data_IF_757651035701
#
_entry.id   IF_757651035701
#
_cell.length_a   1.000
_cell.length_b   1.000
_cell.length_c   1.000
_cell.angle_alpha   90.00
_cell.angle_beta   90.00
_cell.angle_gamma   90.00
#
_symmetry.space_group_name_H-M   'P 1'
#
loop_
_entity.id
_entity.type
_entity.pdbx_description
1 polymer ?
#
# COMPACT_ATOMS: atom_id res chain seq x y z
N UNK A 1 14.01 9.87 34.20
CA UNK A 1 12.31 9.60 34.79
C UNK A 1 11.70 9.68 33.39
N UNK A 2 11.05 8.23 33.27
CA UNK A 2 10.46 8.26 32.24
C UNK A 2 8.86 9.01 32.30
N UNK A 3 8.34 9.59 31.45
CA UNK A 3 6.91 9.55 31.01
C UNK A 3 6.79 9.12 29.58
N UNK A 4 5.94 8.77 29.78
CA UNK A 4 5.58 7.37 28.66
C UNK A 4 4.49 8.10 27.77
N UNK A 5 5.19 7.94 26.33
CA UNK A 5 3.67 8.55 25.73
C UNK A 5 2.76 7.99 25.04
N UNK A 6 1.71 8.24 26.25
CA UNK A 6 0.51 7.46 25.57
C UNK A 6 -0.30 7.45 24.26
N UNK A 7 -0.45 6.70 23.40
CA UNK A 7 -1.31 6.75 22.04
C UNK A 7 -2.63 6.12 22.60
N UNK A 8 -3.63 7.52 22.19
CA UNK A 8 -4.96 7.40 22.53
C UNK A 8 -5.26 5.74 21.62
N UNK A 9 -5.74 5.07 22.84
CA UNK A 9 -6.45 3.79 22.74
C UNK A 9 -7.78 4.36 22.17
N UNK A 10 -8.46 3.29 21.41
CA UNK A 10 -9.92 3.45 20.96
C UNK A 10 -10.66 2.86 22.59
N UNK A 11 -10.82 4.01 23.32
CA UNK A 11 -10.92 4.16 24.78
C UNK A 11 -12.26 3.16 25.07
N UNK A 12 -12.98 2.28 23.90
CA UNK A 12 -14.63 1.51 24.42
C UNK A 12 -14.31 0.28 25.36
N UNK A 13 -13.17 -0.31 25.31
CA UNK A 13 -12.87 -1.17 25.93
C UNK A 13 -12.34 -1.86 26.30
N UNK A 14 -11.12 -0.76 27.08
CA UNK A 14 -10.32 -0.54 28.21
C UNK A 14 -10.21 -1.61 29.33
N UNK A 15 -11.45 -1.50 30.03
CA UNK A 15 -11.42 -2.49 30.82
C UNK A 15 -12.26 -4.07 31.02
N UNK A 16 -11.85 -4.73 32.08
CA UNK A 16 -12.70 -5.88 32.04
C UNK A 16 -14.47 -5.38 31.83
N UNK A 17 -14.30 -4.93 32.82
CA UNK A 17 -15.90 -4.45 32.95
C UNK A 17 -16.71 -3.95 31.78
N UNK A 18 -16.02 -3.23 31.41
CA UNK A 18 -16.71 -2.68 29.66
C UNK A 18 -16.42 -3.90 28.70
N UNK A 19 -15.95 -4.75 28.81
CA UNK A 19 -15.62 -6.25 27.45
C UNK A 19 -17.26 -6.70 28.56
N UNK A 20 -16.76 -7.24 29.58
CA UNK A 20 -17.81 -8.06 30.23
C UNK A 20 -19.51 -7.28 29.64
N UNK A 21 -19.55 -6.15 29.74
CA UNK A 21 -20.99 -5.53 29.74
C UNK A 21 -20.90 -6.10 27.87
N UNK A 22 -20.16 -5.54 26.98
CA UNK A 22 -20.35 -6.23 25.48
C UNK A 22 -20.52 -7.52 25.31
N UNK A 23 -19.96 -8.56 26.02
CA UNK A 23 -20.08 -9.84 26.05
C UNK A 23 -21.77 -10.16 26.57
N UNK A 24 -21.99 -9.60 27.64
CA UNK A 24 -24.05 -9.53 27.70
C UNK A 24 -24.66 -9.01 27.10
N UNK A 25 -24.53 -7.84 26.51
CA UNK A 25 -25.47 -6.88 25.46
C UNK A 25 -24.85 -7.84 24.03
N UNK A 26 -24.08 -8.66 23.67
CA UNK A 26 -23.76 -9.58 22.58
C UNK A 26 -23.40 -8.06 21.53
N UNK A 27 -22.93 -7.37 21.86
CA UNK A 27 -22.28 -6.06 20.98
C UNK A 27 -21.88 -6.53 19.89
N UNK A 28 -22.67 -6.06 18.31
CA UNK A 28 -21.36 -6.50 17.35
C UNK A 28 -20.44 -5.54 17.20
N UNK A 29 -20.53 -4.54 17.83
CA UNK A 29 -19.35 -3.04 17.32
C UNK A 29 -18.52 -3.84 17.71
N UNK A 30 -18.16 -4.36 19.36
CA UNK A 30 -16.87 -4.96 20.22
C UNK A 30 -16.45 -6.16 19.41
N UNK A 31 -17.13 -6.38 17.96
CA UNK A 31 -16.30 -7.73 17.34
C UNK A 31 -15.02 -6.89 16.78
N UNK A 32 -13.84 -8.17 17.09
CA UNK A 32 -12.49 -7.77 16.45
C UNK A 32 -11.65 -6.50 17.64
N UNK A 33 -12.59 -6.12 18.44
CA UNK A 33 -11.99 -5.09 19.60
C UNK A 33 -11.17 -6.30 20.36
N UNK A 34 -12.04 -7.33 21.12
CA UNK A 34 -11.19 -8.47 21.90
C UNK A 34 -12.09 -9.44 21.48
N UNK A 35 -11.65 -10.85 22.24
CA UNK A 35 -12.17 -12.30 22.12
C UNK A 35 -12.70 -12.59 23.91
N UNK A 36 -13.79 -13.30 23.49
CA UNK A 36 -13.75 -13.77 25.27
C UNK A 36 -13.58 -15.03 24.95
N UNK A 37 -12.85 -16.13 25.66
CA UNK A 37 -13.00 -17.48 26.19
C UNK A 37 -13.45 -18.08 27.21
N UNK A 38 -14.22 -19.46 27.58
CA UNK A 38 -14.96 -19.99 28.66
C UNK A 38 -13.66 -21.08 28.78
N UNK A 39 -13.65 -20.63 30.14
CA UNK A 39 -12.12 -21.73 31.10
C UNK A 39 -13.21 -22.93 30.99
N UNK A 40 -14.30 -23.33 31.37
CA UNK A 40 -14.72 -24.47 31.38
C UNK A 40 -15.62 -25.65 29.90
N UNK A 41 -15.04 -24.67 29.01
CA UNK A 41 -15.71 -25.63 27.79
C UNK A 41 -14.52 -25.06 26.74
N UNK A 42 -13.55 -24.50 27.41
CA UNK A 42 -11.87 -24.64 26.17
C UNK A 42 -12.45 -24.48 24.93
N UNK A 43 -13.56 -23.17 24.78
CA UNK A 43 -13.71 -22.41 23.90
C UNK A 43 -13.64 -20.63 23.49
N UNK A 44 -13.33 -20.05 22.68
CA UNK A 44 -13.55 -18.63 22.66
C UNK A 44 -14.26 -18.00 21.70
N UNK A 45 -14.70 -16.90 21.84
CA UNK A 45 -16.38 -16.49 21.35
C UNK A 45 -15.68 -14.89 20.55
N UNK A 46 -16.48 -14.36 19.95
CA UNK A 46 -16.76 -13.04 19.80
C UNK A 46 -17.64 -12.44 20.68
N UNK A 47 -17.75 -11.14 21.25
CA UNK A 47 -18.59 -10.26 21.89
C UNK A 47 -20.23 -10.82 21.40
N UNK A 48 -20.17 -10.49 20.14
CA UNK A 48 -21.18 -10.79 19.68
C UNK A 48 -22.15 -11.96 19.18
N UNK A 49 -21.41 -13.41 20.23
CA UNK A 49 -21.71 -14.57 19.99
C UNK A 49 -23.05 -14.93 20.55
N UNK A 50 -23.78 -15.48 19.54
CA UNK A 50 -25.53 -15.76 20.20
C UNK A 50 -25.05 -17.22 21.07
N UNK A 51 -24.24 -17.62 21.25
CA UNK A 51 -23.80 -19.17 22.44
C UNK A 51 -24.24 -18.50 23.62
N UNK A 52 -25.22 -19.62 24.49
CA UNK A 52 -25.45 -19.30 25.82
C UNK A 52 -24.26 -18.67 27.20
N UNK A 53 -24.85 -17.61 27.50
CA UNK A 53 -24.10 -16.92 28.40
C UNK A 53 -23.08 -17.52 29.26
N UNK A 54 -22.07 -17.61 29.08
CA UNK A 54 -20.88 -18.01 30.36
C UNK A 54 -21.32 -17.63 31.62
N UNK A 55 -21.05 -17.85 32.34
CA UNK A 55 -20.80 -17.15 34.04
C UNK A 55 -19.72 -16.59 34.23
N UNK A 56 -19.58 -15.21 34.30
CA UNK A 56 -18.90 -14.04 34.49
C UNK A 56 -17.20 -14.43 35.35
N UNK A 57 -17.10 -15.40 36.20
CA UNK A 57 -16.39 -16.01 36.77
C UNK A 57 -14.94 -16.71 35.76
N UNK A 58 -16.08 -17.76 34.76
CA UNK A 58 -15.26 -19.04 33.88
C UNK A 58 -14.77 -18.19 32.50
N UNK A 59 -14.86 -16.45 32.81
CA UNK A 59 -14.65 -15.60 31.44
C UNK A 59 -13.07 -14.87 31.56
N UNK A 60 -12.39 -15.04 30.44
CA UNK A 60 -11.66 -14.46 30.14
C UNK A 60 -11.14 -13.82 28.86
N UNK A 61 -10.64 -12.55 28.90
CA UNK A 61 -10.73 -11.94 27.60
C UNK A 61 -9.09 -11.71 26.61
N UNK A 62 -9.01 -11.91 25.53
CA UNK A 62 -7.55 -11.41 24.43
C UNK A 62 -7.68 -10.83 23.72
N UNK A 63 -6.74 -10.00 23.41
CA UNK A 63 -7.11 -8.88 22.48
C UNK A 63 -6.80 -9.21 20.35
N UNK A 64 -6.71 -10.61 20.68
CA UNK A 64 -6.63 -11.21 19.46
C UNK A 64 -6.86 -12.82 19.50
N UNK A 65 -7.20 -13.55 17.89
CA UNK A 65 -7.53 -15.33 18.40
C UNK A 65 -6.58 -15.79 18.50
N UNK A 66 -5.27 -15.29 18.08
CA UNK A 66 -3.85 -16.24 17.97
C UNK A 66 -3.63 -16.35 19.67
N UNK A 67 -3.78 -14.84 20.41
CA UNK A 67 -3.62 -15.01 22.01
C UNK A 67 -4.43 -16.26 22.52
N UNK A 68 -5.65 -16.24 22.09
CA UNK A 68 -6.77 -17.35 22.80
C UNK A 68 -6.51 -18.26 22.18
N UNK A 69 -5.63 -19.01 21.06
CA UNK A 69 -5.35 -20.30 20.64
C UNK A 69 -4.15 -20.42 21.71
N UNK A 70 -2.89 -19.61 21.36
CA UNK A 70 -1.75 -20.00 22.59
C UNK A 70 -2.28 -20.21 24.10
N UNK A 71 -3.03 -19.75 24.09
CA UNK A 71 -3.55 -19.92 25.67
C UNK A 71 -3.98 -21.50 25.50
N UNK A 72 -4.47 -22.58 24.67
CA UNK A 72 -5.01 -23.70 24.68
C UNK A 72 -6.66 -23.30 24.32
N UNK A 73 -7.26 -22.23 23.77
CA UNK A 73 -8.65 -22.17 23.99
C UNK A 73 -9.15 -22.75 22.22
N UNK A 74 -9.74 -23.27 22.07
CA UNK A 74 -10.47 -23.78 20.60
C UNK A 74 -11.77 -22.31 20.03
N UNK A 75 -11.33 -22.39 18.97
CA UNK A 75 -12.67 -21.61 18.02
C UNK A 75 -13.89 -22.06 18.22
N UNK A 76 -14.57 -21.19 18.35
CA UNK A 76 -15.94 -21.66 18.80
C UNK A 76 -16.82 -21.66 17.21
N UNK A 77 -17.35 -22.97 17.13
CA UNK A 77 -17.76 -23.39 16.04
C UNK A 77 -19.31 -22.35 15.21
N UNK A 78 -20.05 -21.85 16.04
CA UNK A 78 -21.13 -21.11 16.11
C UNK A 78 -20.88 -19.33 15.79
N UNK A 79 -19.58 -18.92 15.88
CA UNK A 79 -19.78 -17.71 15.96
C UNK A 79 -18.27 -17.43 15.14
N UNK A 80 -17.36 -18.86 14.83
CA UNK A 80 -16.14 -18.63 13.72
C UNK A 80 -14.92 -17.89 14.15
N UNK A 81 -14.90 -17.13 15.62
CA UNK A 81 -14.30 -16.03 15.69
C UNK A 81 -13.07 -15.70 14.48
N UNK A 82 -12.35 -16.75 13.99
CA UNK A 82 -11.33 -17.14 13.22
C UNK A 82 -11.77 -16.66 11.75
N UNK A 83 -13.03 -17.14 11.37
CA UNK A 83 -13.62 -17.29 9.78
C UNK A 83 -13.43 -15.33 9.70
N UNK A 84 -13.17 -15.12 8.31
CA UNK A 84 -13.55 -13.92 7.92
C UNK A 84 -15.13 -13.62 7.91
N UNK A 85 -16.02 -12.24 8.50
CA UNK A 85 -16.55 -11.62 8.69
C UNK A 85 -17.34 -12.23 7.02
N UNK A 86 -18.82 -12.57 7.22
CA UNK A 86 -19.22 -13.21 6.19
C UNK A 86 -19.20 -12.43 4.42
N UNK A 87 -19.29 -10.62 4.92
CA UNK A 87 -19.32 -9.84 3.91
C UNK A 87 -17.63 -10.33 3.02
N UNK A 88 -16.62 -10.19 4.11
CA UNK A 88 -15.20 -10.54 3.55
C UNK A 88 -14.86 -11.88 2.78
N UNK A 89 -15.28 -13.09 3.38
CA UNK A 89 -15.49 -14.19 2.62
C UNK A 89 -15.96 -13.94 1.26
N UNK A 90 -17.52 -13.29 1.10
CA UNK A 90 -18.39 -12.71 -0.24
C UNK A 90 -17.07 -12.12 -1.25
N UNK A 91 -16.07 -11.26 -0.19
CA UNK A 91 -15.37 -10.08 -1.09
C UNK A 91 -13.80 -10.97 -1.66
N UNK A 92 -13.79 -11.87 -0.89
CA UNK A 92 -12.35 -12.25 -0.88
C UNK A 92 -12.69 -13.92 -1.93
N UNK A 93 -14.04 -15.05 -1.88
CA UNK A 93 -14.35 -15.49 -3.39
C UNK A 93 -14.42 -14.78 -4.40
N UNK A 94 -14.84 -13.36 -4.87
CA UNK A 94 -15.24 -12.41 -5.37
C UNK A 94 -13.71 -12.08 -6.11
N UNK A 95 -12.36 -12.24 -5.34
CA UNK A 95 -11.15 -11.97 -6.04
C UNK A 95 -10.59 -12.91 -6.49
N UNK A 96 -10.81 -14.43 -5.54
CA UNK A 96 -9.98 -15.32 -6.00
C UNK A 96 -11.12 -15.40 -7.35
N UNK A 97 -12.61 -15.68 -7.72
CA UNK A 97 -13.03 -15.74 -8.90
C UNK A 97 -12.05 -14.59 -9.91
N UNK A 98 -11.93 -13.71 -9.73
CA UNK A 98 -11.26 -12.52 -10.66
C UNK A 98 -10.14 -13.21 -11.00
N UNK A 99 -9.37 -13.68 -10.14
CA UNK A 99 -7.73 -13.64 -10.20
C UNK A 99 -7.56 -15.27 -10.71
N UNK A 100 -8.81 -15.96 -10.75
CA UNK A 100 -8.65 -17.98 -11.12
C UNK A 100 -7.68 -17.75 -12.42
N UNK A 101 -8.50 -16.73 -13.77
CA UNK A 101 -8.42 -16.35 -15.15
C UNK A 101 -7.85 -15.03 -15.25
N UNK A 102 -6.98 -14.51 -15.79
CA UNK A 102 -6.58 -13.40 -15.96
C UNK A 102 -7.34 -13.12 -17.25
N UNK A 103 -7.48 -14.10 -18.06
CA UNK A 103 -8.03 -13.81 -20.07
C UNK A 103 -9.62 -14.32 -19.57
N UNK A 104 -10.01 -14.43 -18.90
CA UNK A 104 -12.00 -15.00 -18.08
C UNK A 104 -12.21 -13.10 -17.92
N UNK A 105 -13.31 -12.81 -18.48
CA UNK A 105 -14.05 -11.87 -18.00
C UNK A 105 -15.38 -12.00 -17.50
N UNK A 106 -15.25 -11.80 -16.52
CA UNK A 106 -16.91 -11.99 -15.60
C UNK A 106 -17.24 -10.61 -15.51
N UNK A 107 -18.51 -10.74 -16.05
CA UNK A 107 -20.13 -9.78 -15.96
C UNK A 107 -19.86 -9.55 -14.24
N UNK A 108 -20.54 -8.58 -14.23
CA UNK A 108 -20.89 -8.00 -12.75
C UNK A 108 -21.99 -9.41 -12.26
N UNK A 109 -22.69 -9.62 -12.71
CA UNK A 109 -23.50 -10.95 -12.98
C UNK A 109 -23.40 -12.23 -12.73
N UNK A 110 -22.47 -12.46 -13.76
CA UNK A 110 -21.52 -13.78 -13.46
C UNK A 110 -20.42 -14.13 -12.07
N UNK A 111 -20.29 -12.92 -12.04
CA UNK A 111 -19.41 -12.82 -10.74
C UNK A 111 -20.35 -13.03 -9.34
N UNK A 112 -21.17 -12.07 -9.22
CA UNK A 112 -22.42 -12.36 -8.35
C UNK A 112 -22.93 -13.51 -8.20
N UNK A 113 -23.44 -14.38 -9.68
CA UNK A 113 -23.79 -15.69 -9.20
C UNK A 113 -22.84 -16.95 -8.93
N UNK A 114 -21.26 -16.31 -8.81
CA UNK A 114 -20.17 -17.17 -8.38
C UNK A 114 -19.75 -17.14 -6.74
N UNK A 115 -20.19 -15.95 -6.23
CA UNK A 115 -20.14 -15.55 -4.94
C UNK A 115 -21.82 -15.45 -4.03
N UNK A 116 -22.81 -15.80 -4.76
CA UNK A 116 -24.03 -15.93 -4.25
C UNK A 116 -25.12 -14.76 -3.45
N UNK A 117 -24.69 -13.44 -4.32
CA UNK A 117 -24.85 -12.88 -3.67
C UNK A 117 -25.90 -11.64 -4.84
N UNK A 118 -26.80 -10.49 -4.86
CA UNK A 118 -26.93 -9.78 -5.69
C UNK A 118 -25.95 -8.66 -6.21
N UNK A 119 -25.61 -8.36 -7.61
CA UNK A 119 -24.69 -7.52 -8.47
C UNK A 119 -24.90 -6.49 -7.63
N UNK A 120 -26.04 -5.79 -7.33
CA UNK A 120 -25.96 -4.59 -6.39
C UNK A 120 -25.27 -4.51 -5.32
N UNK A 121 -25.40 -5.11 -4.67
CA UNK A 121 -24.65 -5.51 -3.10
C UNK A 121 -23.46 -6.04 -3.25
N UNK A 122 -22.67 -6.74 -4.66
CA UNK A 122 -21.58 -7.02 -4.83
C UNK A 122 -20.64 -5.78 -5.13
N UNK A 123 -20.91 -5.26 -6.01
CA UNK A 123 -20.50 -3.82 -6.50
C UNK A 123 -20.65 -2.88 -5.38
N UNK A 124 -21.27 -2.71 -4.77
CA UNK A 124 -20.99 -2.02 -2.91
C UNK A 124 -20.22 -2.12 -2.35
N UNK A 125 -20.55 -3.66 -1.81
CA UNK A 125 -19.52 -4.62 -0.82
C UNK A 125 -17.71 -4.02 -1.39
N UNK A 126 -18.01 -4.38 -2.35
CA UNK A 126 -16.71 -5.31 -3.02
C UNK A 126 -15.70 -3.39 -2.73
N UNK A 127 -16.55 -2.57 -3.50
CA UNK A 127 -15.86 -1.00 -3.77
C UNK A 127 -15.36 -0.58 -2.42
N UNK A 128 -16.21 -0.57 -1.36
CA UNK A 128 -16.05 -0.46 0.02
C UNK A 128 -15.31 -1.45 0.54
N UNK A 129 -14.70 -2.84 0.49
CA UNK A 129 -14.06 -3.36 0.94
C UNK A 129 -12.20 -3.54 -0.27
N UNK A 130 -12.48 -3.99 -0.92
CA UNK A 130 -11.28 -3.35 -1.94
C UNK A 130 -10.60 -1.71 -2.42
N UNK A 131 -11.84 -1.13 -2.01
CA UNK A 131 -11.59 0.49 -2.48
C UNK A 131 -11.48 0.63 -4.11
N UNK A 132 -12.23 -0.46 -4.93
CA UNK A 132 -12.40 -0.06 -6.11
C UNK A 132 -13.67 -0.78 -6.43
N UNK A 133 -14.34 -1.19 -7.56
CA UNK A 133 -15.23 -1.63 -8.12
C UNK A 133 -14.43 -3.11 -8.80
N UNK A 134 -15.81 -4.27 -9.17
CA UNK A 134 -15.21 -5.61 -9.55
C UNK A 134 -14.35 -5.07 -11.16
N UNK A 135 -15.18 -4.18 -11.81
CA UNK A 135 -14.64 -3.92 -13.02
C UNK A 135 -13.07 -3.26 -13.14
N UNK A 136 -12.65 -2.40 -12.05
CA UNK A 136 -11.83 -1.49 -12.04
C UNK A 136 -10.65 -2.67 -11.51
N UNK A 137 -11.28 -3.46 -10.62
CA UNK A 137 -10.27 -4.66 -9.63
C UNK A 137 -9.94 -5.52 -11.68
N UNK A 138 -10.46 -6.02 -12.42
CA UNK A 138 -10.26 -6.66 -13.41
C UNK A 138 -9.51 -6.22 -14.41
N UNK A 139 -9.47 -4.81 -14.50
CA UNK A 139 -8.99 -3.84 -15.25
C UNK A 139 -7.15 -3.56 -14.75
N UNK A 140 -7.38 -3.45 -13.57
CA UNK A 140 -5.72 -3.28 -13.24
C UNK A 140 -5.33 -4.61 -12.96
N UNK A 141 -6.06 -5.76 -12.68
CA UNK A 141 -5.15 -6.85 -12.66
C UNK A 141 -4.18 -7.40 -14.43
N UNK A 142 -5.36 -6.96 -15.53
CA UNK A 142 -5.14 -7.38 -16.94
C UNK A 142 -4.04 -6.69 -17.35
N UNK A 143 -4.18 -5.18 -16.57
CA UNK A 143 -3.46 -3.97 -17.24
C UNK A 143 -1.46 -4.84 -16.49
N UNK A 144 -1.96 -5.28 -14.90
CA UNK A 144 -0.21 -5.93 -14.49
C UNK A 144 -0.46 -7.02 -15.36
N UNK A 145 -0.64 -8.17 -15.52
CA UNK A 145 -0.78 -8.90 -16.81
C UNK A 145 -0.06 -8.30 -18.11
N UNK A 146 -0.48 -7.70 -18.33
CA UNK A 146 -0.03 -6.79 -19.86
C UNK A 146 1.52 -6.50 -19.88
N UNK A 147 1.72 -5.74 -18.75
CA UNK A 147 3.31 -5.41 -18.15
C UNK A 147 4.09 -6.41 -17.91
N UNK A 148 3.71 -7.22 -17.04
CA UNK A 148 4.46 -8.81 -16.90
C UNK A 148 4.71 -9.45 -18.41
N UNK A 149 3.66 -9.23 -19.41
CA UNK A 149 3.92 -10.18 -20.44
C UNK A 149 4.87 -9.07 -21.35
N UNK A 150 4.96 -7.99 -21.27
CA UNK A 150 6.19 -7.10 -21.79
C UNK A 150 7.21 -6.83 -21.27
N UNK A 151 7.61 -7.10 -20.28
CA UNK A 151 8.80 -7.22 -19.64
C UNK A 151 9.22 -8.76 -19.55
N UNK A 152 8.43 -9.45 -20.11
CA UNK A 152 9.29 -10.73 -20.54
C UNK A 152 9.51 -10.74 -21.87
N UNK A 153 9.33 -9.60 -23.11
CA UNK A 153 9.92 -9.24 -24.06
C UNK A 153 8.72 -10.64 -24.95
N UNK A 154 7.69 -10.56 -24.49
CA UNK A 154 6.43 -10.76 -25.75
C UNK A 154 5.79 -9.53 -26.36
N UNK A 155 5.57 -10.06 -27.51
CA UNK A 155 4.84 -9.49 -28.38
C UNK A 155 3.57 -8.91 -27.91
N UNK A 156 3.25 -7.65 -27.83
CA UNK A 156 2.05 -6.82 -27.31
C UNK A 156 0.84 -7.65 -27.74
N UNK A 157 0.93 -8.49 -29.19
CA UNK A 157 -0.19 -9.44 -29.82
C UNK A 157 -0.78 -10.45 -28.56
N UNK A 158 0.46 -10.62 -28.17
CA UNK A 158 0.07 -11.60 -27.43
C UNK A 158 0.27 -11.42 -26.60
N UNK A 159 0.64 -10.39 -25.64
CA UNK A 159 0.60 -10.12 -24.34
C UNK A 159 -0.76 -9.49 -24.56
N UNK A 160 -1.27 -8.50 -24.78
CA UNK A 160 -2.58 -8.14 -24.63
C UNK A 160 -3.47 -9.64 -25.08
N UNK A 161 -3.39 -10.40 -25.79
CA UNK A 161 -4.11 -11.28 -25.51
C UNK A 161 -4.33 -12.08 -24.72
N UNK A 162 -2.86 -12.52 -23.90
CA UNK A 162 -3.17 -13.23 -22.68
C UNK A 162 -3.26 -12.28 -21.53
N UNK A 163 -3.31 -10.94 -21.75
CA UNK A 163 -3.54 -10.42 -20.69
C UNK A 163 -5.00 -10.21 -20.43
N UNK A 164 -5.93 -10.52 -21.58
CA UNK A 164 -7.54 -10.73 -21.68
C UNK A 164 -7.49 -9.50 -22.62
N UNK A 165 -7.12 -9.00 -23.11
CA UNK A 165 -7.88 -7.62 -24.27
C UNK A 165 -8.27 -8.44 -25.33
N UNK A 166 -9.91 -8.80 -25.58
CA UNK A 166 -10.38 -9.44 -26.96
C UNK A 166 -10.20 -8.63 -28.09
N UNK A 167 -9.53 -7.62 -28.09
CA UNK A 167 -8.85 -7.24 -29.30
C UNK A 167 -7.59 -5.78 -29.04
N UNK A 168 -6.80 -6.00 -29.87
CA UNK A 168 -5.76 -4.86 -30.04
C UNK A 168 -6.61 -3.46 -29.92
N UNK A 169 -7.73 -3.10 -30.67
CA UNK A 169 -8.30 -1.82 -30.23
C UNK A 169 -8.69 -1.43 -29.13
N UNK A 170 -9.57 -2.16 -28.45
CA UNK A 170 -9.97 -2.36 -26.86
C UNK A 170 -8.70 -1.91 -26.06
N UNK A 171 -7.68 -2.54 -26.32
CA UNK A 171 -6.19 -2.52 -25.25
C UNK A 171 -5.55 -0.77 -25.64
N UNK A 172 -5.47 -0.62 -26.90
CA UNK A 172 -5.49 0.80 -27.22
C UNK A 172 -6.10 2.38 -26.53
N UNK A 173 -7.60 1.80 -26.24
CA UNK A 173 -8.70 2.79 -25.38
C UNK A 173 -8.39 2.62 -24.24
N UNK A 174 -8.57 1.40 -23.73
CA UNK A 174 -8.56 1.01 -21.80
C UNK A 174 -7.48 1.37 -21.35
N UNK A 175 -5.92 1.10 -22.13
CA UNK A 175 -4.94 0.85 -21.39
C UNK A 175 -3.88 2.22 -21.08
N UNK A 176 -4.59 3.59 -21.62
CA UNK A 176 -3.92 4.37 -21.27
C UNK A 176 -4.42 5.03 -19.91
N UNK A 177 -5.87 4.63 -19.21
CA UNK A 177 -6.41 4.87 -17.86
C UNK A 177 -5.82 3.65 -16.71
N UNK A 178 -5.78 2.67 -17.69
CA UNK A 178 -5.26 1.19 -16.60
C UNK A 178 -3.86 1.38 -16.77
N UNK A 179 -2.57 1.24 -17.48
CA UNK A 179 -1.59 1.71 -16.93
C UNK A 179 -0.68 3.13 -16.95
N UNK A 180 -1.39 4.16 -17.25
CA UNK A 180 -1.06 5.24 -16.97
C UNK A 180 -0.53 5.75 -18.22
N UNK A 181 -0.28 5.36 -19.39
CA UNK A 181 0.33 5.41 -20.04
C UNK A 181 -0.32 4.79 -21.65
N UNK A 182 -0.34 5.01 -23.21
CA UNK A 182 -0.69 4.53 -24.05
C UNK A 182 0.25 2.95 -24.18
N UNK A 183 -0.54 1.66 -24.09
CA UNK A 183 0.43 0.82 -24.12
C UNK A 183 1.71 0.64 -25.22
N UNK A 184 1.16 1.31 -26.16
CA UNK A 184 1.98 2.01 -27.61
C UNK A 184 3.58 2.45 -27.01
N UNK A 185 3.04 3.65 -26.16
CA UNK A 185 4.23 4.16 -25.15
C UNK A 185 5.03 3.40 -24.12
N UNK A 186 4.46 2.44 -23.32
CA UNK A 186 5.09 1.53 -22.89
C UNK A 186 5.97 0.23 -23.25
N UNK A 187 5.13 -0.01 -24.68
CA UNK A 187 6.13 -0.84 -25.29
C UNK A 187 7.25 -0.63 -26.06
N UNK A 188 6.65 0.98 -26.45
CA UNK A 188 8.45 1.72 -27.00
C UNK A 188 9.21 1.96 -26.12
N UNK A 189 9.27 1.56 -24.83
CA UNK A 189 10.44 1.97 -23.94
C UNK A 189 10.80 3.31 -23.98
N UNK A 190 10.29 4.12 -24.19
CA UNK A 190 10.64 5.59 -24.73
C UNK A 190 10.65 6.12 -25.86
N UNK A 191 10.53 5.25 -27.23
CA UNK A 191 10.90 5.81 -28.19
C UNK A 191 9.98 7.13 -28.78
N UNK A 192 10.63 7.77 -29.05
CA UNK A 192 10.20 9.32 -29.48
C UNK A 192 10.65 10.28 -27.98
N UNK A 193 10.83 9.67 -27.04
CA UNK A 193 11.23 10.57 -25.48
C UNK A 193 12.38 10.78 -25.52
N UNK A 194 12.92 11.99 -25.09
CA UNK A 194 14.30 12.23 -24.56
C UNK A 194 14.21 12.10 -22.97
N UNK A 195 15.24 11.79 -22.50
CA UNK A 195 14.87 11.32 -21.40
C UNK A 195 16.23 12.02 -20.85
N UNK A 196 16.42 12.99 -20.03
CA UNK A 196 17.30 13.68 -19.40
C UNK A 196 17.90 12.86 -17.96
N UNK A 197 19.24 12.62 -18.09
CA UNK A 197 19.37 11.57 -16.40
C UNK A 197 20.64 12.51 -16.19
N UNK A 198 20.89 12.82 -14.79
CA UNK A 198 21.98 13.29 -13.87
C UNK A 198 22.57 11.56 -12.61
N UNK A 199 23.56 11.52 -12.33
CA UNK A 199 24.32 10.66 -11.08
C UNK A 199 25.08 12.01 -10.54
N UNK A 200 24.78 12.00 -9.00
CA UNK A 200 25.19 12.35 -8.57
C UNK A 200 25.86 11.76 -6.83
N UNK A 201 26.63 12.08 -5.83
CA UNK A 201 27.27 11.31 -5.10
C UNK A 201 26.10 12.05 -3.54
N UNK A 202 25.94 10.97 -3.18
CA UNK A 202 25.01 11.49 -1.50
C UNK A 202 25.66 10.66 -0.34
N UNK A 203 25.23 11.27 0.83
CA UNK A 203 25.39 10.44 2.16
C UNK A 203 24.74 9.01 2.13
N UNK A 204 23.91 8.31 1.36
CA UNK A 204 23.00 7.14 0.87
C UNK A 204 23.79 6.24 -0.72
N UNK A 205 25.35 7.16 -0.93
CA UNK A 205 25.32 6.55 -2.52
C UNK A 205 24.95 7.47 -3.63
N UNK A 206 25.19 6.89 -4.40
CA UNK A 206 24.70 7.63 -5.50
C UNK A 206 23.22 7.60 -6.08
N UNK A 207 23.04 9.22 -6.60
CA UNK A 207 21.87 8.94 -6.54
C UNK A 207 21.68 9.12 -8.25
N UNK A 208 20.25 9.03 -8.86
CA UNK A 208 19.90 9.22 -10.21
C UNK A 208 19.30 9.61 -10.50
N UNK A 209 18.79 11.21 -11.35
CA UNK A 209 17.55 11.42 -11.24
C UNK A 209 17.75 11.63 -12.59
N UNK A 210 16.22 11.55 -13.08
CA UNK A 210 15.81 11.58 -14.67
C UNK A 210 14.44 12.06 -14.98
N UNK A 211 14.45 13.18 -15.84
CA UNK A 211 13.24 14.01 -16.22
C UNK A 211 12.85 13.60 -17.94
N UNK A 212 11.68 13.66 -18.39
CA UNK A 212 11.13 14.42 -19.71
C UNK A 212 10.79 15.32 -19.50
N UNK A 213 10.69 16.07 -20.66
CA UNK A 213 10.18 17.42 -21.02
C UNK A 213 8.72 17.93 -19.74
N UNK A 214 8.07 16.88 -19.49
CA UNK A 214 7.30 16.85 -18.04
C UNK A 214 7.32 17.25 -16.77
N UNK A 215 8.46 16.53 -16.52
CA UNK A 215 9.15 16.69 -15.01
C UNK A 215 9.90 15.03 -15.15
N UNK A 216 10.18 15.10 -13.79
CA UNK A 216 10.85 13.78 -12.93
C UNK A 216 10.15 12.61 -13.01
N UNK A 217 10.90 11.81 -14.04
CA UNK A 217 10.16 10.44 -13.81
C UNK A 217 10.52 9.53 -13.07
N UNK A 218 12.04 9.53 -12.68
CA UNK A 218 12.79 8.91 -11.71
C UNK A 218 13.93 9.44 -10.95
N UNK A 219 13.76 8.88 -9.44
CA UNK A 219 14.68 9.23 -8.65
C UNK A 219 15.06 7.76 -7.85
N UNK A 220 16.57 7.56 -8.03
CA UNK A 220 17.11 6.28 -7.57
C UNK A 220 17.89 6.19 -6.41
N UNK A 221 18.51 5.61 -5.67
CA UNK A 221 19.59 5.39 -4.86
C UNK A 221 20.32 3.68 -5.30
N UNK A 222 21.53 4.01 -5.51
CA UNK A 222 22.70 3.14 -5.80
C UNK A 222 23.72 2.90 -5.12
N UNK A 223 24.58 2.40 -5.82
CA UNK A 223 26.18 1.95 -5.17
C UNK A 223 26.70 2.73 -6.37
N UNK A 224 26.72 2.21 -7.03
CA UNK A 224 27.15 2.29 -8.77
C UNK A 224 26.35 3.16 -9.66
N UNK A 225 26.74 4.14 -10.04
CA UNK A 225 26.06 5.34 -11.11
C UNK A 225 25.86 4.20 -12.39
N UNK A 226 26.72 3.56 -13.00
CA UNK A 226 26.83 2.65 -14.41
C UNK A 226 25.58 1.46 -13.99
N UNK A 227 26.03 0.77 -12.97
CA UNK A 227 24.27 0.45 -12.75
C UNK A 227 22.86 0.81 -12.74
N UNK A 228 23.46 1.62 -12.08
CA UNK A 228 21.71 3.02 -11.95
C UNK A 228 21.37 3.29 -13.53
N UNK A 229 22.67 3.79 -14.21
CA UNK A 229 22.25 4.10 -15.98
C UNK A 229 21.89 3.16 -16.48
N UNK A 230 22.55 1.58 -16.07
CA UNK A 230 21.83 0.13 -16.64
C UNK A 230 20.75 -0.05 -16.58
N UNK A 231 19.92 0.31 -15.22
CA UNK A 231 18.69 0.31 -14.99
C UNK A 231 17.67 1.39 -15.67
N UNK A 232 18.01 2.39 -15.77
CA UNK A 232 17.36 3.18 -16.28
C UNK A 232 17.42 3.28 -17.98
N UNK A 233 18.45 2.40 -18.37
CA UNK A 233 18.63 1.75 -20.00
C UNK A 233 17.66 0.37 -19.93
N UNK A 234 17.76 0.08 -18.93
CA UNK A 234 16.32 -1.28 -19.21
C UNK A 234 15.44 -0.87 -19.14
N UNK A 235 14.67 0.01 -18.43
CA UNK A 235 13.36 0.15 -17.90
C UNK A 235 13.05 1.26 -18.83
N UNK A 236 14.09 2.02 -19.79
CA UNK A 236 13.74 2.88 -20.71
C UNK A 236 14.44 2.65 -22.42
N UNK A 237 14.70 1.60 -22.48
CA UNK A 237 15.57 1.09 -23.87
C UNK A 237 15.35 1.82 -25.11
N UNK A 238 14.22 2.06 -25.31
CA UNK A 238 14.01 3.51 -27.05
C UNK A 238 13.96 4.59 -26.24
N UNK A 239 14.23 4.80 -25.47
CA UNK A 239 13.86 6.47 -25.16
C UNK A 239 15.38 6.96 -25.42
N UNK A 240 15.55 7.79 -25.98
CA UNK A 240 16.62 9.04 -26.06
C UNK A 240 17.45 9.19 -24.78
N UNK A 241 18.32 9.10 -24.17
CA UNK A 241 19.18 8.69 -23.08
C UNK A 241 20.08 10.24 -23.54
N UNK A 242 19.99 11.42 -22.51
CA UNK A 242 20.80 12.26 -22.76
C UNK A 242 21.25 12.92 -21.21
N UNK A 243 22.81 12.51 -21.08
CA UNK A 243 23.44 13.09 -19.75
C UNK A 243 23.20 15.04 -19.82
N UNK A 244 22.30 15.51 -18.68
CA UNK A 244 22.16 16.61 -18.66
C UNK A 244 22.67 17.09 -17.15
N UNK A 245 23.72 17.39 -16.90
CA UNK A 245 23.97 17.41 -15.20
C UNK A 245 23.11 19.23 -14.96
N UNK A 246 23.58 19.88 -15.99
CA UNK A 246 23.25 21.14 -15.94
C UNK A 246 21.85 21.73 -15.28
N UNK A 247 20.93 20.73 -16.33
CA UNK A 247 19.75 20.75 -16.52
C UNK A 247 18.84 20.07 -14.83
N UNK A 248 19.71 19.32 -14.75
CA UNK A 248 18.67 18.47 -13.33
C UNK A 248 19.94 19.27 -12.23
N UNK A 249 20.66 19.75 -12.38
CA UNK A 249 21.66 20.54 -10.85
C UNK A 249 20.30 21.09 -9.94
N UNK A 250 19.68 21.56 -10.49
CA UNK A 250 18.54 22.27 -9.32
C UNK A 250 17.87 21.57 -8.73
N UNK A 251 17.13 20.41 -9.12
CA UNK A 251 16.54 19.48 -8.58
C UNK A 251 17.42 18.23 -7.72
N UNK A 252 18.68 18.02 -8.12
CA UNK A 252 19.98 17.32 -6.97
C UNK A 252 19.97 17.73 -6.42
N UNK A 253 20.26 19.45 -6.14
CA UNK A 253 20.37 20.13 -4.97
C UNK A 253 19.12 20.45 -3.69
N UNK A 254 17.98 19.95 -4.30
CA UNK A 254 17.14 19.89 -3.50
C UNK A 254 16.99 18.58 -3.13
N UNK A 255 17.40 17.54 -3.63
CA UNK A 255 17.96 16.34 -3.13
C UNK A 255 18.44 16.41 -1.80
N UNK A 256 20.02 17.06 -1.94
CA UNK A 256 20.98 17.07 -0.86
C UNK A 256 20.88 17.97 0.00
N UNK A 257 20.08 19.05 -0.07
CA UNK A 257 19.29 19.85 1.19
C UNK A 257 18.73 19.02 2.04
N UNK A 258 17.68 18.30 1.20
CA UNK A 258 17.29 17.54 2.02
C UNK A 258 17.70 16.50 2.67
N UNK A 259 18.36 15.50 2.49
CA UNK A 259 19.55 14.20 2.79
C UNK A 259 20.07 15.10 3.85
N UNK A 260 20.52 16.32 3.74
CA UNK A 260 21.46 17.37 4.46
C UNK A 260 20.19 18.13 5.93
N UNK A 261 19.12 17.90 5.60
CA UNK A 261 17.99 18.29 6.75
C UNK A 261 18.23 20.04 6.70
N UNK A 262 18.72 20.22 5.45
CA UNK A 262 18.16 22.06 5.16
C UNK A 262 16.96 22.45 4.69
N UNK A 263 16.00 20.87 3.96
CA UNK A 263 15.12 21.02 3.32
C UNK A 263 13.98 19.71 4.05
N UNK A 264 12.55 20.49 3.76
CA UNK A 264 11.73 18.72 4.59
C UNK A 264 10.51 18.53 3.25
N UNK A 265 10.78 19.61 2.24
CA UNK A 265 9.55 19.27 1.35
C UNK A 265 10.34 19.29 -0.25
N UNK A 266 10.04 18.55 -0.54
CA UNK A 266 10.11 18.50 -2.47
C UNK A 266 9.18 19.49 -2.82
N UNK A 267 9.54 20.66 -3.95
CA UNK A 267 9.16 20.92 -4.95
C UNK A 267 9.45 20.42 -6.47
N UNK A 268 9.64 19.25 -6.94
CA UNK A 268 9.45 18.35 -8.25
C UNK A 268 8.21 18.35 -8.51
N UNK A 269 8.25 18.96 -10.20
CA UNK A 269 7.27 18.37 -11.18
C UNK A 269 7.42 16.83 -11.26
N UNK A 270 6.68 15.83 -11.09
CA UNK A 270 6.53 14.66 -10.98
C UNK A 270 5.81 14.12 -12.18
N UNK A 271 6.56 13.62 -13.53
CA UNK A 271 5.61 12.94 -14.36
C UNK A 271 5.72 11.48 -14.20
N UNK A 272 5.21 10.78 -13.57
CA UNK A 272 4.89 9.54 -13.19
C UNK A 272 3.60 8.91 -13.45
N UNK A 273 3.65 8.03 -13.89
CA UNK A 273 2.81 6.99 -14.30
C UNK A 273 1.92 6.14 -13.31
N UNK A 274 0.90 6.67 -12.58
CA UNK A 274 0.16 5.95 -11.02
C UNK A 274 -1.40 5.19 -12.10
N UNK A 275 -1.72 3.86 -11.17
CA UNK A 275 -3.04 3.78 -11.40
C UNK A 275 -3.58 4.60 -10.26
N UNK A 276 -5.20 4.80 -10.11
CA UNK A 276 -5.67 5.72 -9.13
C UNK A 276 -5.68 5.31 -7.75
N UNK A 277 -5.44 3.87 -7.77
CA UNK A 277 -5.13 3.46 -6.27
C UNK A 277 -3.69 3.93 -6.18
N UNK A 278 -2.94 3.85 -6.52
CA UNK A 278 -1.11 4.12 -6.10
C UNK A 278 -1.61 5.36 -6.30
N UNK A 279 -1.86 6.29 -7.36
CA UNK A 279 -2.22 8.04 -7.13
C UNK A 279 -2.56 8.10 -5.44
N UNK A 280 -3.55 7.58 -5.08
CA UNK A 280 -4.32 7.76 -3.72
C UNK A 280 -3.08 7.69 -2.71
N UNK A 281 -2.26 6.08 -2.65
CA UNK A 281 -1.39 5.87 -1.95
C UNK A 281 -0.62 6.50 -1.47
N UNK A 282 0.23 7.43 -2.95
CA UNK A 282 1.06 8.56 -2.84
C UNK A 282 0.82 9.71 -2.54
N UNK A 283 0.07 10.24 -2.85
CA UNK A 283 -0.92 11.44 -2.03
C UNK A 283 -1.06 10.74 -0.66
N UNK A 284 -1.41 10.00 0.20
CA UNK A 284 -1.16 9.45 1.55
C UNK A 284 -0.08 9.77 2.23
N UNK A 285 0.98 8.84 1.45
CA UNK A 285 2.46 9.06 1.46
C UNK A 285 2.98 10.40 1.91
N UNK A 286 3.08 11.39 0.76
CA UNK A 286 3.21 12.57 0.67
C UNK A 286 2.45 13.85 1.78
N UNK A 287 1.38 13.16 2.71
CA UNK A 287 0.96 13.98 3.56
C UNK A 287 1.29 13.52 4.96
N UNK A 288 2.59 12.22 4.71
CA UNK A 288 3.28 11.97 6.36
C UNK A 288 4.36 12.90 6.73
N UNK A 289 4.51 13.85 7.58
CA UNK A 289 5.30 14.93 7.43
C UNK A 289 6.92 14.18 7.75
N UNK A 290 7.76 15.16 7.71
CA UNK A 290 8.98 15.11 8.07
C UNK A 290 9.38 14.49 9.37
N UNK A 291 10.22 13.91 9.50
CA UNK A 291 10.54 12.76 10.76
C UNK A 291 9.27 12.24 11.50
N UNK A 292 8.45 11.95 10.83
CA UNK A 292 7.31 11.36 11.63
C UNK A 292 7.66 9.73 10.50
N UNK A 293 6.49 8.78 10.89
CA UNK A 293 6.15 7.41 10.19
C UNK A 293 5.02 7.17 10.32
N UNK A 294 4.01 6.11 9.36
CA UNK A 294 3.02 5.81 9.54
C UNK A 294 3.16 4.17 8.93
N UNK A 295 2.30 3.40 9.56
CA UNK A 295 1.99 1.50 9.19
C UNK A 295 1.36 1.77 7.97
N UNK A 296 1.76 0.55 7.15
CA UNK A 296 0.72 0.05 5.89
C UNK A 296 -0.95 -0.24 6.12
N UNK A 297 -0.92 -0.20 7.90
CA UNK A 297 -2.46 -0.09 8.11
C UNK A 297 -3.00 1.21 7.95
N UNK A 298 -2.07 1.88 8.98
CA UNK A 298 -2.38 3.39 9.23
C UNK A 298 -2.88 3.60 7.36
N UNK A 299 -1.72 3.42 6.61
CA UNK A 299 -2.63 4.16 4.54
C UNK A 299 -3.84 3.64 4.46
N UNK A 300 -3.54 2.20 4.92
CA UNK A 300 -5.14 1.93 4.29
C UNK A 300 -6.48 2.38 4.79
N UNK A 301 -6.34 2.73 6.40
CA UNK A 301 -7.22 3.12 6.93
C UNK A 301 -7.82 4.80 6.45
N UNK A 302 -6.43 5.13 6.85
CA UNK A 302 -6.45 6.72 6.32
C UNK A 302 -6.87 7.08 4.47
N UNK A 303 -6.99 5.65 3.99
CA UNK A 303 -7.83 5.49 2.45
C UNK A 303 -9.16 4.82 2.70
N UNK A 304 -9.92 5.32 3.79
CA UNK A 304 -11.36 4.47 4.16
C UNK A 304 -10.91 2.67 3.34
N UNK A 305 -10.07 1.99 3.30
CA UNK A 305 -10.11 0.91 3.18
C UNK A 305 -8.91 -0.06 3.74
N UNK A 306 -9.25 -0.49 4.80
CA UNK A 306 -7.94 -0.98 6.33
C UNK A 306 -7.92 -2.18 5.44
N UNK A 307 -8.27 -3.12 4.52
CA UNK A 307 -7.87 -4.09 4.51
C UNK A 307 -7.19 -4.56 3.16
N UNK A 308 -6.82 -3.18 2.16
CA UNK A 308 -6.46 -3.14 1.63
C UNK A 308 -4.27 -3.14 1.50
N UNK A 309 -3.93 -3.26 2.70
CA UNK A 309 -2.78 -3.56 3.32
C UNK A 309 -1.51 -3.91 2.53
N UNK A 310 -1.88 -5.15 1.97
CA UNK A 310 -0.86 -5.86 0.71
C UNK A 310 -0.81 -4.52 -0.11
N UNK A 311 -2.15 -4.17 -0.62
CA UNK A 311 -2.17 -3.60 -1.98
C UNK A 311 -1.44 -2.15 -2.02
N UNK A 312 -1.23 -1.51 -0.88
CA UNK A 312 -0.63 -0.48 -0.27
C UNK A 312 0.73 -0.97 -0.12
N UNK A 313 1.50 -1.64 0.07
CA UNK A 313 2.60 -1.95 0.77
C UNK A 313 3.34 -2.32 -0.94
N UNK A 314 2.24 -3.31 -2.08
CA UNK A 314 2.71 -3.12 -3.98
C UNK A 314 2.94 -1.51 -4.12
N UNK A 315 1.60 -0.98 -3.79
CA UNK A 315 2.09 0.54 -4.33
C UNK A 315 3.52 1.57 -3.82
N UNK A 316 3.87 1.45 -2.18
CA UNK A 316 5.15 1.66 -1.64
C UNK A 316 6.34 1.13 -2.65
N UNK A 317 5.99 0.12 -3.12
CA UNK A 317 7.43 -1.23 -3.67
C UNK A 317 7.45 -0.40 -4.66
N UNK A 318 6.77 -0.07 -5.55
CA UNK A 318 6.49 0.64 -7.15
C UNK A 318 6.64 2.11 -7.31
N UNK A 319 7.14 2.49 -6.13
CA UNK A 319 7.46 4.17 -6.23
C UNK A 319 8.94 4.15 -7.24
N UNK A 320 8.75 5.07 -7.96
CA UNK A 320 9.82 4.89 -9.46
C UNK A 320 10.20 6.54 -8.67
N UNK A 321 10.10 7.27 -7.32
CA UNK A 321 11.00 8.83 -7.11
C UNK A 321 10.94 8.72 -5.95
N UNK A 322 12.41 7.90 -5.52
CA UNK A 322 13.09 8.00 -3.80
C UNK A 322 12.61 9.25 -3.56
N UNK A 323 12.46 9.87 -2.15
CA UNK A 323 12.13 11.13 -1.07
C UNK A 323 11.53 11.51 -1.58
N UNK A 324 10.77 12.10 -3.10
CA UNK A 324 10.01 12.67 -3.02
C UNK A 324 8.51 12.03 -3.29
N UNK A 325 8.65 10.69 -3.09
CA UNK A 325 6.96 10.27 -2.57
C UNK A 325 7.62 9.34 -1.33
N UNK A 326 7.86 9.57 -0.50
CA UNK A 326 8.44 9.07 0.69
C UNK A 326 7.98 7.86 1.68
N UNK A 327 7.97 6.89 0.39
CA UNK A 327 7.60 5.61 1.14
C UNK A 327 8.86 4.61 2.35
N UNK A 328 9.71 5.47 2.08
CA UNK A 328 10.52 4.78 3.14
C UNK A 328 10.22 5.18 4.81
N UNK A 329 9.19 6.44 4.97
CA UNK A 329 8.25 6.82 6.08
C UNK A 329 7.27 5.67 6.12
N UNK A 330 6.75 4.28 5.51
CA UNK A 330 6.14 3.49 5.76
C UNK A 330 6.72 2.05 6.67
N UNK A 331 6.31 2.05 7.56
CA UNK A 331 6.99 0.48 8.25
C UNK A 331 6.02 -0.05 8.86
N UNK A 332 6.23 -1.19 9.76
CA UNK A 332 5.64 -2.39 9.93
C UNK A 332 4.90 -1.76 11.21
N UNK A 333 3.96 -2.36 11.22
CA UNK A 333 3.63 -2.37 12.69
C UNK A 333 3.84 -2.69 13.51
N UNK A 334 4.66 -3.37 13.83
CA UNK A 334 5.69 -3.81 14.79
C UNK A 334 6.81 -2.79 15.32
N UNK A 335 7.25 -1.81 13.89
CA UNK A 335 8.05 -0.49 14.22
C UNK A 335 9.21 -1.31 13.36
N UNK A 336 9.23 -2.45 12.50
CA UNK A 336 10.44 -3.11 12.37
C UNK A 336 10.38 -2.52 10.75
N UNK A 337 11.12 -2.31 10.07
CA UNK A 337 11.64 -1.70 8.66
C UNK A 337 11.21 -3.04 7.55
N UNK A 338 10.28 -2.72 7.07
CA UNK A 338 9.68 -3.40 6.24
C UNK A 338 10.01 -2.91 4.27
N UNK A 339 10.16 -3.96 3.23
CA UNK A 339 11.14 -3.97 2.18
C UNK A 339 11.12 -2.74 1.73
N UNK A 340 12.64 -1.74 1.01
CA UNK A 340 12.76 -0.94 0.97
C UNK A 340 12.81 -1.34 -0.62
N UNK A 341 12.53 -1.00 -1.34
CA UNK A 341 12.45 -0.77 -3.40
C UNK A 341 14.94 -0.61 -3.33
N UNK A 342 15.26 0.16 -2.30
CA UNK A 342 16.60 0.83 -2.61
C UNK A 342 17.76 0.22 -1.29
N UNK A 343 17.08 -0.88 -0.97
CA UNK A 343 17.43 -1.49 0.26
C UNK A 343 17.26 -0.63 1.77
N UNK A 344 17.28 -1.67 2.68
CA UNK A 344 17.06 -1.52 4.36
C UNK A 344 18.27 -1.23 4.58
N UNK A 345 19.26 -0.55 4.72
CA UNK A 345 20.37 0.37 5.14
C UNK A 345 19.90 2.03 4.63
N UNK A 346 20.05 1.85 3.45
CA UNK A 346 19.42 3.36 3.12
C UNK A 346 17.55 3.83 3.97
N UNK A 347 16.92 2.91 3.72
CA UNK A 347 15.65 3.61 4.50
C UNK A 347 16.02 3.46 6.13
N UNK A 348 17.16 2.96 6.95
CA UNK A 348 17.67 3.26 8.32
C UNK A 348 17.99 4.31 8.53
N UNK A 349 18.76 4.89 7.51
CA UNK A 349 19.48 5.79 7.30
C UNK A 349 18.56 7.31 6.98
N UNK A 350 17.72 7.33 6.25
CA UNK A 350 17.12 7.84 6.28
C UNK A 350 16.02 8.46 7.18
N UNK A 351 15.42 7.29 7.99
CA UNK A 351 14.22 7.68 9.20
C UNK A 351 15.14 7.63 10.24
N UNK A 352 16.73 7.69 10.58
CA UNK A 352 17.35 7.85 11.62
C UNK A 352 17.48 9.76 11.36
N UNK A 353 18.09 10.01 10.37
CA UNK A 353 18.24 11.00 9.86
C UNK A 353 17.12 12.30 9.88
N UNK A 354 15.95 11.85 9.66
CA UNK A 354 14.67 12.66 9.96
C UNK A 354 14.11 12.99 11.44
N UNK A 355 14.42 11.56 12.09
CA UNK A 355 14.18 11.56 13.21
C UNK A 355 14.82 12.64 14.07
N UNK A 356 16.26 13.00 13.99
CA UNK A 356 17.22 13.64 15.07
C UNK A 356 17.26 15.07 14.31
N UNK A 357 16.31 15.48 13.75
CA UNK A 357 16.03 16.52 13.19
C UNK A 357 15.16 17.29 12.85
N UNK A 358 13.65 16.38 12.97
CA UNK A 358 12.36 16.87 13.41
C UNK A 358 11.97 16.97 15.07
N UNK A 359 13.68 17.03 15.87
CA UNK A 359 12.63 17.43 17.05
C UNK A 359 13.30 18.33 17.10
N UNK A 360 14.58 19.36 16.53
CA UNK A 360 15.18 20.63 16.73
C UNK A 360 14.31 21.45 16.30
N UNK A 361 13.32 21.20 15.08
CA UNK A 361 12.50 22.14 14.64
C UNK A 361 11.13 22.76 15.55
N UNK A 362 10.47 22.04 16.83
CA UNK A 362 9.15 22.26 17.89
C UNK A 362 9.45 23.00 18.66
N UNK A 363 10.62 23.83 19.15
CA UNK A 363 10.64 24.62 20.18
C UNK A 363 11.08 25.78 20.14
N UNK A 364 10.83 27.05 19.39
CA UNK A 364 10.89 28.55 19.97
C UNK A 364 9.83 29.18 18.86
N UNK A 365 8.65 29.22 20.13
CA UNK A 365 7.93 30.00 19.46
C UNK A 365 7.31 30.24 20.66
N UNK A 366 7.56 30.95 21.71
CA UNK A 366 6.45 31.85 22.31
C UNK A 366 7.51 32.80 23.68
N UNK A 367 8.47 33.62 22.74
CA UNK A 367 9.02 34.70 23.98
C UNK A 367 9.01 36.08 22.89
N UNK A 368 8.56 37.07 23.34
CA UNK A 368 8.48 38.43 22.87
C UNK A 368 7.51 39.10 22.06
N UNK A 369 6.41 39.29 23.14
CA UNK A 369 5.85 40.94 22.91
C UNK A 369 4.79 40.76 23.65
#
# INVERSE_FOLDING_TARGET
MNTAFEIPSDTAFSSDETRWQAVVERDAHADGAFFFAVRTTGVFCRPSCASRAPRRENVEFFPTTNAAENAGYRACKRCQPTSLPRELAIVERACKALDADPQQRLTLAQLSDAVHVSPFHLQRLFSRVVGVSPRQYQAARRAEALRDGLQRGQNVTRASHDAGFGSPSRMYEAAPAELGMTPSVYRRKGAGLTVRFATDATPLGTVLVAATDKGICKIAFGDDPRALEGELAAELSEAARVEDRERLAPFVAQIRAYLDGTRERFDLPLDIGATAFQQRVWDALRRIPYGETRSYTDIADALGSPRAVRAVANACASNPVALAIPCHRVVQKSGGLAGYRWGAPRKSALLKAERSRGVAGGGDKDEVA
#
